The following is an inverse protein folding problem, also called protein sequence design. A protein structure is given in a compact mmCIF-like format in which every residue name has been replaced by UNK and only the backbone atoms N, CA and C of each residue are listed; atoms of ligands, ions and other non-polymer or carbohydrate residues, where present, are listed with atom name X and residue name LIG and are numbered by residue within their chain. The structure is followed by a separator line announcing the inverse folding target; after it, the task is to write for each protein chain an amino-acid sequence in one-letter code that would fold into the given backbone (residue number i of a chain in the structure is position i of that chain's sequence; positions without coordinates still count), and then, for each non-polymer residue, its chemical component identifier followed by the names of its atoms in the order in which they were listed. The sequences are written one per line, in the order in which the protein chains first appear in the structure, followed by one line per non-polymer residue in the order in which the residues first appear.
data_IF_451298665615
#
_entry.id   IF_451298665615
#
_cell.length_a   1.000
_cell.length_b   1.000
_cell.length_c   1.000
_cell.angle_alpha   90.00
_cell.angle_beta   90.00
_cell.angle_gamma   90.00
#
_symmetry.space_group_name_H-M   'P 1'
#
loop_
_entity.id
_entity.type
_entity.pdbx_description
1 polymer ?
#
# COMPACT_ATOMS: atom_id res chain seq x y z
N UNK A 1 17.79 20.72 50.68
CA UNK A 1 18.54 20.52 49.81
C UNK A 1 18.54 19.44 48.77
N UNK A 2 18.96 18.46 49.32
CA UNK A 2 19.28 17.31 48.54
C UNK A 2 17.58 16.82 47.88
N UNK A 3 16.27 16.91 48.25
CA UNK A 3 15.27 16.65 47.78
C UNK A 3 14.98 17.53 46.24
N UNK A 4 15.43 18.82 46.12
CA UNK A 4 15.01 19.45 45.74
C UNK A 4 15.55 18.96 44.05
N UNK A 5 16.79 18.37 44.05
CA UNK A 5 17.97 17.98 42.91
C UNK A 5 16.95 16.61 42.36
N UNK A 6 16.29 15.88 43.22
CA UNK A 6 15.92 14.47 42.78
C UNK A 6 14.57 14.73 42.07
N UNK A 7 13.78 15.95 42.41
CA UNK A 7 12.64 16.44 42.23
C UNK A 7 12.57 17.06 40.03
N UNK A 8 13.54 17.52 40.21
CA UNK A 8 14.46 18.24 38.65
C UNK A 8 14.34 17.36 37.86
N UNK A 9 15.24 16.37 38.50
CA UNK A 9 16.07 15.13 37.53
C UNK A 9 14.61 14.16 37.24
N UNK A 10 13.83 13.76 38.07
CA UNK A 10 12.55 13.00 37.77
C UNK A 10 11.76 13.86 36.84
N UNK A 11 11.81 14.91 36.80
CA UNK A 11 10.67 16.20 36.04
C UNK A 11 11.74 15.83 34.22
N UNK A 12 12.67 16.18 34.45
CA UNK A 12 13.86 15.80 32.74
C UNK A 12 13.50 14.46 32.42
N UNK A 13 13.54 13.55 33.25
CA UNK A 13 13.30 12.30 32.87
C UNK A 13 12.36 11.69 32.08
N UNK A 14 11.00 12.03 33.07
CA UNK A 14 9.59 12.09 32.50
C UNK A 14 9.36 13.06 31.28
N UNK A 15 9.97 14.39 30.66
CA UNK A 15 9.43 14.79 30.11
C UNK A 15 10.56 14.80 28.83
N UNK A 16 11.88 14.10 28.78
CA UNK A 16 12.09 13.29 27.73
C UNK A 16 11.94 11.86 26.92
N UNK A 17 11.16 11.06 28.06
CA UNK A 17 10.43 9.97 27.78
C UNK A 17 9.00 10.12 26.86
N UNK A 18 8.68 11.23 27.11
CA UNK A 18 7.24 11.58 26.34
C UNK A 18 7.48 12.30 25.35
N UNK A 19 8.66 12.54 25.15
CA UNK A 19 9.37 13.30 23.56
C UNK A 19 10.13 12.17 22.88
N UNK A 20 9.79 11.24 23.45
CA UNK A 20 10.59 9.91 22.84
C UNK A 20 9.20 8.95 22.23
N UNK A 21 8.22 8.97 23.32
CA UNK A 21 6.58 8.13 22.82
C UNK A 21 6.52 9.01 21.39
N UNK A 22 6.29 10.24 20.90
CA UNK A 22 6.19 11.29 19.81
C UNK A 22 6.96 11.04 18.40
N UNK A 23 8.06 10.62 19.06
CA UNK A 23 8.56 10.35 17.55
C UNK A 23 8.32 8.45 16.72
N UNK A 24 7.39 7.82 17.65
CA UNK A 24 6.88 6.76 16.70
C UNK A 24 5.48 7.11 15.62
N UNK A 25 5.52 8.59 15.48
CA UNK A 25 4.60 8.94 14.40
C UNK A 25 5.11 8.61 13.22
N UNK A 26 5.51 7.06 13.12
CA UNK A 26 5.12 6.52 11.54
C UNK A 26 3.43 6.08 11.61
N UNK A 27 3.54 6.41 10.15
CA UNK A 27 2.39 5.72 9.35
C UNK A 27 1.75 5.00 10.11
N UNK A 28 0.91 4.43 10.98
CA UNK A 28 0.42 3.12 11.63
C UNK A 28 0.45 1.91 10.35
N UNK A 29 0.34 0.90 10.65
CA UNK A 29 -0.37 0.11 10.26
C UNK A 29 -2.03 0.49 9.78
N UNK A 30 -2.35 0.15 8.48
CA UNK A 30 -3.68 0.51 8.14
C UNK A 30 -5.01 0.10 9.07
N UNK A 31 -5.86 1.06 9.59
CA UNK A 31 -6.36 0.94 10.52
C UNK A 31 -6.92 -0.15 9.85
N UNK A 32 -7.61 -1.89 10.99
CA UNK A 32 -8.41 -2.70 9.44
C UNK A 32 -9.63 -2.08 8.99
N UNK A 33 -9.52 -2.19 7.92
CA UNK A 33 -10.99 -1.27 7.00
C UNK A 33 -11.74 -2.42 7.40
N UNK A 34 -12.68 -1.43 8.03
CA UNK A 34 -13.96 -1.68 8.96
C UNK A 34 -14.95 -2.19 7.34
N UNK A 35 -14.67 -2.03 6.00
CA UNK A 35 -15.04 -2.59 4.72
C UNK A 35 -14.71 -3.38 4.07
N UNK A 36 -13.37 -4.04 4.67
CA UNK A 36 -12.83 -5.19 4.28
C UNK A 36 -14.28 -6.56 3.38
N UNK A 37 -13.75 -7.00 2.30
CA UNK A 37 -15.56 -7.74 1.57
C UNK A 37 -15.08 -9.09 2.45
N UNK A 38 -16.12 -9.20 3.31
CA UNK A 38 -16.21 -10.61 4.18
C UNK A 38 -16.13 -11.56 2.71
N UNK A 39 -16.69 -12.00 1.68
CA UNK A 39 -16.93 -13.04 0.65
C UNK A 39 -15.78 -13.11 -0.43
N UNK A 40 -15.13 -12.39 0.52
CA UNK A 40 -13.33 -12.85 -0.53
C UNK A 40 -13.17 -14.03 -1.18
N UNK A 41 -12.54 -14.16 -1.93
CA UNK A 41 -11.60 -15.59 -2.53
C UNK A 41 -10.71 -15.53 -3.03
N UNK A 42 -9.53 -15.53 -3.10
CA UNK A 42 -8.51 -15.00 -3.48
C UNK A 42 -8.34 -15.74 -4.70
N UNK A 43 -9.13 -17.06 -5.22
CA UNK A 43 -9.14 -17.96 -6.23
C UNK A 43 -9.72 -17.71 -7.26
N UNK A 44 -11.54 -16.54 -7.00
CA UNK A 44 -11.51 -16.45 -7.80
C UNK A 44 -11.81 -15.21 -8.01
N UNK A 45 -10.89 -14.13 -7.37
CA UNK A 45 -10.30 -12.98 -7.71
C UNK A 45 -8.89 -13.14 -8.71
N UNK A 46 -8.89 -14.17 -9.03
CA UNK A 46 -7.54 -14.60 -9.82
C UNK A 46 -7.78 -14.31 -11.24
N UNK A 47 -6.76 -12.95 -11.76
CA UNK A 47 -6.96 -12.62 -13.33
C UNK A 47 -6.32 -11.28 -13.58
N UNK A 48 -6.17 -10.97 -14.97
CA UNK A 48 -5.79 -9.80 -15.39
C UNK A 48 -6.58 -8.36 -14.75
N UNK A 49 -6.33 -7.66 -14.04
CA UNK A 49 -7.56 -6.31 -13.60
C UNK A 49 -6.46 -4.45 -14.33
N UNK A 50 -7.30 -3.97 -14.34
CA UNK A 50 -6.74 -2.95 -14.89
C UNK A 50 -7.38 -1.79 -13.98
N UNK A 51 -6.14 -0.90 -13.81
CA UNK A 51 -6.80 0.25 -12.81
C UNK A 51 -7.27 1.87 -13.80
N UNK A 52 -9.01 1.59 -13.38
CA UNK A 52 -10.00 2.21 -14.21
C UNK A 52 -9.97 3.85 -13.99
N UNK A 53 -9.52 4.06 -12.04
CA UNK A 53 -9.91 5.23 -11.45
C UNK A 53 -9.63 4.91 -10.14
N UNK A 54 -8.87 6.38 -9.34
CA UNK A 54 -8.39 6.55 -8.13
C UNK A 54 -9.22 7.82 -7.51
N UNK A 55 -9.19 7.82 -5.62
CA UNK A 55 -10.13 8.71 -5.21
C UNK A 55 -9.04 9.63 -4.39
N UNK A 56 -7.98 9.56 -4.79
CA UNK A 56 -6.70 10.07 -4.21
C UNK A 56 -5.78 10.73 -5.32
N UNK A 57 -5.18 11.93 -5.41
CA UNK A 57 -4.44 12.92 -6.32
C UNK A 57 -2.73 12.25 -6.02
N UNK A 58 -2.73 11.36 -5.56
CA UNK A 58 -1.65 10.79 -5.45
C UNK A 58 -1.26 10.25 -6.70
N UNK A 59 -1.67 9.37 -7.26
CA UNK A 59 -1.82 8.96 -8.58
C UNK A 59 -2.22 10.16 -9.94
N UNK A 60 -2.40 11.58 -9.63
CA UNK A 60 -2.62 13.06 -10.11
C UNK A 60 -1.27 13.27 -10.82
N UNK A 61 -0.20 12.97 -9.98
CA UNK A 61 1.01 13.25 -10.75
C UNK A 61 1.10 12.94 -12.12
N UNK A 62 0.57 11.97 -13.08
CA UNK A 62 0.93 11.62 -14.03
C UNK A 62 0.11 11.75 -14.86
N UNK A 63 -0.66 12.86 -15.18
CA UNK A 63 -1.47 13.32 -16.01
C UNK A 63 -1.08 13.20 -17.46
N UNK A 64 0.10 13.08 -17.81
CA UNK A 64 0.94 13.51 -18.82
C UNK A 64 1.73 11.77 -19.19
N UNK A 65 1.43 10.37 -18.86
CA UNK A 65 1.65 9.22 -19.37
C UNK A 65 0.90 8.11 -19.11
N UNK A 66 0.52 7.58 -20.13
CA UNK A 66 0.31 6.78 -20.53
C UNK A 66 0.17 5.52 -19.79
N UNK A 67 -0.24 5.75 -18.40
CA UNK A 67 0.07 4.57 -17.69
C UNK A 67 -1.11 3.86 -17.45
N UNK A 68 -0.25 2.27 -17.71
CA UNK A 68 -1.55 1.49 -17.48
C UNK A 68 -1.15 0.49 -16.19
N UNK A 69 -1.61 0.56 -14.69
CA UNK A 69 -1.51 -0.52 -14.15
C UNK A 69 -2.25 -1.37 -14.21
N UNK A 70 -1.13 -2.97 -14.29
CA UNK A 70 -2.18 -4.17 -13.81
C UNK A 70 -1.94 -4.78 -13.16
N UNK A 71 -3.00 -5.54 -12.19
CA UNK A 71 -3.07 -6.30 -11.31
C UNK A 71 -3.03 -8.04 -12.03
N UNK A 72 -1.78 -8.86 -11.67
CA UNK A 72 -2.08 -9.96 -12.12
C UNK A 72 -2.44 -10.85 -11.01
N UNK A 73 -2.84 -11.71 -10.54
CA UNK A 73 -2.66 -12.91 -9.84
C UNK A 73 -1.98 -13.82 -9.93
N UNK A 74 -1.01 -14.31 -9.20
CA UNK A 74 0.35 -15.46 -9.31
C UNK A 74 -0.24 -16.46 -8.98
N UNK A 75 -0.58 -17.67 -9.58
CA UNK A 75 -0.58 -19.00 -10.13
C UNK A 75 -0.30 -20.35 -8.89
N UNK A 76 0.73 -19.65 -8.61
CA UNK A 76 1.85 -20.73 -7.69
C UNK A 76 1.12 -20.59 -6.49
N UNK A 77 1.83 -21.23 -5.40
CA UNK A 77 1.14 -21.65 -3.97
C UNK A 77 0.40 -20.58 -2.94
N UNK A 78 0.93 -19.00 -3.16
CA UNK A 78 0.32 -17.77 -2.80
C UNK A 78 -0.59 -17.36 -4.05
N UNK A 79 -1.77 -16.63 -3.25
CA UNK A 79 -2.36 -15.85 -4.52
C UNK A 79 -1.79 -14.55 -3.76
N UNK A 80 -1.49 -13.77 -5.44
CA UNK A 80 -0.95 -12.41 -4.57
C UNK A 80 -1.37 -11.58 -5.70
N UNK A 81 -1.30 -10.00 -5.69
CA UNK A 81 -1.38 -8.98 -6.59
C UNK A 81 -0.31 -8.54 -7.06
N UNK A 82 -0.06 -9.04 -8.27
CA UNK A 82 1.33 -7.65 -8.54
C UNK A 82 0.80 -6.90 -9.22
N UNK A 83 1.21 -5.30 -8.97
CA UNK A 83 0.83 -3.79 -9.49
C UNK A 83 2.22 -3.58 -10.48
N UNK A 84 1.57 -3.97 -12.15
CA UNK A 84 2.38 -4.08 -12.86
C UNK A 84 2.37 -2.36 -13.80
N UNK A 85 3.12 -0.95 -13.23
CA UNK A 85 3.15 -0.35 -13.56
C UNK A 85 3.95 0.63 -14.73
N UNK A 86 3.31 0.00 -15.60
CA UNK A 86 4.05 0.94 -17.56
C UNK A 86 4.04 2.07 -17.58
N UNK A 87 5.24 2.81 -17.55
CA UNK A 87 4.94 4.19 -17.65
C UNK A 87 5.85 4.64 -19.02
N UNK A 88 5.20 5.31 -20.63
CA UNK A 88 5.76 5.60 -21.31
C UNK A 88 5.86 7.17 -21.20
N UNK A 89 6.94 7.16 -20.52
CA UNK A 89 7.42 9.16 -21.37
C UNK A 89 7.89 9.03 -22.45
N UNK A 90 7.32 10.46 -22.99
CA UNK A 90 7.92 10.77 -24.17
C UNK A 90 9.17 11.94 -24.08
N UNK A 91 10.49 11.56 -24.54
CA UNK A 91 10.99 12.72 -24.47
C UNK A 91 10.75 13.76 -25.55
N UNK A 92 11.56 14.87 -25.31
CA UNK A 92 11.98 16.16 -25.96
C UNK A 92 12.10 15.99 -27.55
N UNK A 93 12.41 14.94 -27.72
CA UNK A 93 12.94 14.09 -29.22
C UNK A 93 12.32 13.25 -29.96
N UNK A 94 11.05 13.30 -29.49
CA UNK A 94 10.05 11.94 -29.26
C UNK A 94 10.44 10.61 -29.33
N UNK A 95 11.63 10.32 -28.64
CA UNK A 95 11.68 8.97 -28.25
C UNK A 95 10.39 8.31 -26.97
N UNK A 96 10.88 7.34 -27.15
CA UNK A 96 9.27 6.46 -25.82
C UNK A 96 10.25 5.86 -25.44
N UNK A 97 10.30 6.35 -23.75
CA UNK A 97 10.96 5.28 -22.93
C UNK A 97 10.06 4.44 -22.12
N UNK A 98 10.02 3.13 -22.07
CA UNK A 98 8.63 2.58 -21.39
C UNK A 98 9.93 2.03 -20.03
N UNK A 99 9.04 2.52 -18.92
CA UNK A 99 9.72 1.92 -17.82
C UNK A 99 8.80 1.13 -17.13
N UNK A 100 9.10 0.22 -16.47
CA UNK A 100 8.38 -1.29 -15.89
C UNK A 100 8.74 -1.70 -14.43
N UNK A 101 7.43 -1.17 -13.75
CA UNK A 101 7.78 -1.45 -12.15
C UNK A 101 6.32 -2.63 -11.92
N UNK A 102 7.23 -3.30 -11.19
CA UNK A 102 6.23 -4.70 -10.37
C UNK A 102 6.12 -5.10 -8.89
N UNK A 103 5.15 -4.77 -8.48
CA UNK A 103 5.19 -4.30 -6.64
C UNK A 103 3.87 -5.87 -6.86
N UNK A 104 4.49 -6.42 -5.50
CA UNK A 104 3.85 -8.22 -5.38
C UNK A 104 3.44 -7.46 -3.91
N UNK A 105 2.25 -8.07 -3.64
CA UNK A 105 1.78 -8.23 -2.71
C UNK A 105 0.92 -9.45 -2.37
N UNK A 106 1.03 -10.41 -1.51
CA UNK A 106 0.11 -11.69 -1.14
C UNK A 106 -0.98 -11.33 -0.21
N UNK A 107 -2.08 -12.32 -0.35
CA UNK A 107 -2.73 -12.46 0.23
C UNK A 107 -2.51 -13.79 1.47
N UNK A 108 -2.83 -13.37 2.57
CA UNK A 108 -2.39 -14.35 3.35
C UNK A 108 -3.44 -15.51 3.37
N UNK A 109 -4.40 -15.60 3.15
CA UNK A 109 -5.13 -17.40 3.21
C UNK A 109 -6.48 -16.79 1.45
N UNK A 110 -7.19 -17.75 1.56
CA UNK A 110 -7.70 -17.78 0.72
C UNK A 110 -9.32 -17.02 0.64
N UNK A 111 -9.51 -16.61 1.99
CA UNK A 111 -10.69 -16.27 2.29
C UNK A 111 -10.25 -14.50 2.82
N UNK A 112 -8.70 -14.29 3.27
CA UNK A 112 -8.52 -12.75 3.57
C UNK A 112 -8.45 -12.01 2.59
N UNK A 113 -9.18 -10.74 2.65
CA UNK A 113 -9.60 -9.83 1.83
C UNK A 113 -7.90 -8.80 1.91
N UNK A 114 -7.11 -9.15 2.77
CA UNK A 114 -5.98 -8.19 3.10
C UNK A 114 -4.56 -8.73 2.39
N UNK A 115 -3.92 -8.02 1.71
CA UNK A 115 -2.94 -8.48 1.06
C UNK A 115 -1.65 -7.91 1.62
N UNK A 116 -0.48 -7.94 1.84
CA UNK A 116 0.30 -7.60 2.30
C UNK A 116 1.96 -7.46 1.33
N UNK A 117 2.39 -6.29 0.98
CA UNK A 117 3.85 -5.76 0.35
C UNK A 117 4.67 -7.01 0.31
N UNK A 118 5.45 -7.27 -0.42
CA UNK A 118 6.43 -8.34 -0.70
C UNK A 118 7.45 -8.29 -1.29
N UNK A 119 7.75 -7.19 -2.23
CA UNK A 119 9.32 -7.13 -2.42
C UNK A 119 10.02 -5.49 -2.57
N UNK A 120 11.16 -5.64 -2.03
CA UNK A 120 11.98 -4.82 -2.22
C UNK A 120 11.99 -3.36 -3.21
N UNK A 121 11.74 -2.24 -2.59
CA UNK A 121 11.99 -1.24 -3.47
C UNK A 121 10.67 -0.17 -3.64
N UNK A 122 11.41 0.85 -2.34
CA UNK A 122 10.72 2.64 -2.21
C UNK A 122 10.07 2.32 -1.20
N UNK A 123 9.20 3.77 -1.15
CA UNK A 123 8.35 4.14 -0.15
C UNK A 123 6.99 4.23 -0.29
N UNK A 124 6.20 3.16 -0.48
CA UNK A 124 4.88 3.26 -0.99
C UNK A 124 4.02 2.43 -0.46
N UNK A 125 2.56 1.94 -0.45
CA UNK A 125 1.69 1.57 0.82
C UNK A 125 2.18 -0.05 0.88
N UNK A 126 1.86 -0.43 1.92
CA UNK A 126 2.17 -1.37 2.59
C UNK A 126 1.12 -2.88 2.76
N UNK A 127 -0.40 -1.72 2.42
CA UNK A 127 -1.54 -2.73 2.49
C UNK A 127 -2.73 -2.72 1.45
N UNK A 128 -2.91 -3.70 1.39
CA UNK A 128 -4.34 -3.27 0.42
C UNK A 128 -5.43 -4.23 0.58
N UNK A 129 -6.39 -3.74 0.53
CA UNK A 129 -7.61 -4.53 1.11
C UNK A 129 -8.76 -4.05 -0.12
N UNK A 130 -9.20 -5.49 -0.19
CA UNK A 130 -10.42 -5.69 -0.81
C UNK A 130 -11.52 -5.35 -0.24
N UNK A 131 -12.13 -4.64 -0.60
CA UNK A 131 -13.14 -3.58 0.12
C UNK A 131 -14.40 -3.94 -0.67
N UNK A 132 -14.39 -4.19 -2.06
CA UNK A 132 -15.76 -5.10 -2.69
C UNK A 132 -15.53 -5.71 -4.06
N UNK A 133 -16.02 -6.70 -4.31
CA UNK A 133 -15.68 -7.00 -5.86
C UNK A 133 -16.60 -7.98 -5.99
N UNK A 134 -16.72 -8.48 -7.21
CA UNK A 134 -18.02 -9.21 -7.94
C UNK A 134 -16.57 -10.46 -8.66
N UNK A 135 -15.35 -10.25 -8.26
CA UNK A 135 -14.29 -11.04 -8.76
C UNK A 135 -14.17 -11.40 -10.24
N UNK A 136 -14.64 -10.39 -10.94
CA UNK A 136 -15.02 -10.67 -12.56
C UNK A 136 -14.75 -9.37 -13.51
N UNK A 137 -15.47 -8.75 -13.36
CA UNK A 137 -15.36 -7.49 -14.06
C UNK A 137 -15.25 -5.97 -13.00
N UNK A 138 -15.26 -5.99 -11.55
CA UNK A 138 -14.73 -4.88 -10.71
C UNK A 138 -14.13 -5.20 -9.85
N UNK A 139 -13.61 -4.38 -8.79
CA UNK A 139 -12.39 -4.43 -7.62
C UNK A 139 -12.13 -3.31 -7.39
N UNK A 140 -13.10 -2.88 -5.93
CA UNK A 140 -12.61 -2.11 -4.92
C UNK A 140 -11.20 -2.10 -4.08
N UNK A 141 -10.34 -1.08 -4.18
CA UNK A 141 -9.18 -1.72 -3.52
C UNK A 141 -9.04 -0.29 -2.75
N UNK A 142 -8.77 -0.24 -1.26
CA UNK A 142 -8.03 0.62 -0.19
C UNK A 142 -7.22 -0.19 0.18
N UNK A 143 -6.02 1.19 -0.33
CA UNK A 143 -4.83 1.22 -0.17
C UNK A 143 -3.77 1.82 1.07
N UNK A 144 -3.16 1.71 1.54
CA UNK A 144 -2.18 2.49 2.46
C UNK A 144 -1.01 1.64 2.43
#
# INVERSE_FOLDING_TARGET
KIMKSFLIQLVFFITFCSLLQSAHAGFGPCPDSPNAYDDFSASKFRGLWYLYSTSNGYYDSYKDECRTDLVMSRGNETVGLDFKVLTSTQDANNSSRTERWVRKYDFQSEHDPHATFVSEGGFWPQHVTVVKTDHFSYAILEVC
#
